data_IF_821427805146
#
_entry.id   IF_821427805146
#
_cell.length_a   1.000
_cell.length_b   1.000
_cell.length_c   1.000
_cell.angle_alpha   90.00
_cell.angle_beta   90.00
_cell.angle_gamma   90.00
#
_symmetry.space_group_name_H-M   'P 1'
#
loop_
_entity.id
_entity.type
_entity.pdbx_description
1 polymer ?
#
# COMPACT_ATOMS: atom_id res chain seq x y z
N UNK A 1 0.99 32.12 -2.88
CA UNK A 1 1.51 31.13 -4.02
C UNK A 1 0.73 30.08 -3.68
N UNK A 2 0.06 29.34 -4.98
CA UNK A 2 -1.14 28.05 -4.53
C UNK A 2 -0.08 26.71 -4.42
N UNK A 3 -0.06 26.25 -3.29
CA UNK A 3 0.63 25.08 -3.03
C UNK A 3 -0.10 23.63 -3.78
N UNK A 4 -0.02 22.67 -4.60
CA UNK A 4 -0.57 21.43 -4.90
C UNK A 4 -0.41 20.46 -4.71
N UNK A 5 -0.93 18.92 -4.26
CA UNK A 5 -0.23 17.93 -4.05
C UNK A 5 -0.96 17.23 -5.54
N UNK A 6 0.10 16.69 -6.28
CA UNK A 6 -0.42 15.68 -7.46
C UNK A 6 0.40 14.88 -8.01
N UNK A 7 -0.36 14.09 -9.12
CA UNK A 7 0.93 12.78 -9.39
C UNK A 7 1.70 13.48 -10.33
N UNK A 8 3.28 13.48 -10.46
CA UNK A 8 4.13 13.67 -11.43
C UNK A 8 4.21 12.21 -11.85
N UNK A 9 4.15 11.87 -13.06
CA UNK A 9 4.28 10.93 -14.09
C UNK A 9 5.99 10.21 -13.99
N UNK A 10 5.90 8.95 -13.41
CA UNK A 10 7.61 8.49 -13.43
C UNK A 10 7.54 6.64 -14.57
N UNK A 11 8.22 6.27 -14.94
CA UNK A 11 7.87 4.98 -15.47
C UNK A 11 8.35 5.48 -17.15
N UNK A 12 7.90 4.09 -17.39
CA UNK A 12 7.99 4.00 -18.76
C UNK A 12 6.76 3.82 -19.74
N UNK A 13 6.94 4.09 -20.94
CA UNK A 13 5.89 4.80 -21.79
C UNK A 13 4.61 3.66 -21.44
N UNK A 14 4.85 2.37 -21.55
CA UNK A 14 3.83 1.31 -21.28
C UNK A 14 3.52 1.19 -19.98
N UNK A 15 4.53 0.93 -19.01
CA UNK A 15 4.63 1.05 -17.60
C UNK A 15 4.29 2.64 -16.44
N UNK A 16 3.51 3.01 -16.72
CA UNK A 16 3.46 4.72 -16.25
C UNK A 16 3.08 3.99 -14.84
N UNK A 17 4.27 4.64 -13.83
CA UNK A 17 4.10 4.66 -12.21
C UNK A 17 3.93 6.24 -11.76
N UNK A 18 3.80 6.78 -10.80
CA UNK A 18 3.28 7.97 -10.47
C UNK A 18 4.00 8.42 -8.98
N UNK A 19 4.55 9.31 -8.88
CA UNK A 19 4.91 9.93 -7.67
C UNK A 19 3.84 11.13 -7.24
N UNK A 20 3.95 10.99 -5.61
CA UNK A 20 2.64 12.20 -5.10
C UNK A 20 4.04 12.82 -4.50
N UNK A 21 3.27 13.99 -5.36
CA UNK A 21 4.20 15.09 -5.04
C UNK A 21 3.43 16.71 -4.69
N UNK A 22 4.01 17.49 -3.84
CA UNK A 22 4.07 19.28 -3.17
C UNK A 22 4.58 19.63 -4.21
N UNK A 23 4.20 20.32 -5.36
CA UNK A 23 4.51 21.49 -5.67
C UNK A 23 3.25 22.35 -6.18
N UNK A 24 4.46 23.81 -6.30
CA UNK A 24 3.71 24.84 -7.01
C UNK A 24 2.54 24.76 -8.22
N UNK A 25 1.74 25.49 -8.59
CA UNK A 25 0.40 25.01 -9.15
C UNK A 25 1.37 25.74 -10.63
N UNK A 26 1.64 26.42 -10.44
CA UNK A 26 2.80 27.27 -11.92
C UNK A 26 3.92 26.20 -12.52
N UNK A 27 4.14 25.29 -11.74
CA UNK A 27 5.24 24.35 -11.99
C UNK A 27 4.60 23.70 -13.23
N UNK A 28 5.62 23.04 -14.32
CA UNK A 28 5.23 21.70 -14.91
C UNK A 28 4.92 20.36 -14.01
N UNK A 29 3.77 19.43 -14.76
CA UNK A 29 3.21 18.53 -13.92
C UNK A 29 5.00 17.53 -13.49
N UNK A 30 5.67 17.56 -14.64
CA UNK A 30 7.28 16.52 -14.12
C UNK A 30 8.03 17.25 -13.81
N UNK A 31 8.32 18.43 -13.82
CA UNK A 31 9.48 19.08 -13.11
C UNK A 31 9.27 19.80 -11.74
N UNK A 32 9.88 20.64 -11.50
CA UNK A 32 10.06 20.66 -10.09
C UNK A 32 9.22 21.02 -9.07
N UNK A 33 9.36 19.79 -8.01
CA UNK A 33 8.29 19.65 -6.91
C UNK A 33 9.48 20.25 -5.75
N UNK A 34 8.30 20.62 -4.62
CA UNK A 34 8.77 21.34 -3.08
C UNK A 34 9.17 19.87 -2.34
N UNK A 35 8.13 18.83 -2.25
CA UNK A 35 8.53 17.42 -2.03
C UNK A 35 7.88 16.04 -2.21
N UNK A 36 8.63 14.97 -2.29
CA UNK A 36 7.99 13.93 -2.32
C UNK A 36 7.60 13.20 -1.37
N UNK A 37 6.01 12.92 -1.17
CA UNK A 37 5.13 12.32 -0.42
C UNK A 37 5.07 10.85 -0.27
N UNK A 38 5.18 10.27 -1.97
CA UNK A 38 5.35 8.73 -1.99
C UNK A 38 4.99 8.26 -3.20
N UNK A 39 4.92 7.39 -3.33
CA UNK A 39 4.80 6.22 -4.21
C UNK A 39 3.14 5.84 -5.11
N UNK A 40 3.09 5.78 -6.19
CA UNK A 40 1.31 4.93 -6.77
C UNK A 40 1.76 4.35 -7.93
N UNK A 41 1.43 2.89 -7.65
CA UNK A 41 1.91 2.21 -9.03
C UNK A 41 -0.01 1.27 -9.33
N UNK A 42 -0.55 2.06 -10.33
CA UNK A 42 -1.32 1.34 -10.53
C UNK A 42 -1.49 0.04 -11.67
N UNK A 43 -0.49 -0.33 -12.24
CA UNK A 43 -0.06 -1.77 -12.52
C UNK A 43 -0.28 -2.56 -11.84
N UNK A 44 -0.07 -2.74 -10.44
CA UNK A 44 -0.21 -3.93 -9.74
C UNK A 44 -1.62 -4.17 -9.32
N UNK A 45 -1.86 -5.33 -8.86
CA UNK A 45 -3.49 -5.99 -8.33
C UNK A 45 -2.94 -6.68 -7.18
N UNK A 46 -4.04 -6.00 -6.32
CA UNK A 46 -4.23 -4.67 -6.05
C UNK A 46 -3.12 -3.54 -5.97
N UNK A 47 -3.47 -2.52 -6.15
CA UNK A 47 -2.58 -0.99 -6.92
C UNK A 47 -1.83 -0.94 -5.96
N UNK A 48 -0.58 -0.50 -5.64
CA UNK A 48 0.49 -0.41 -4.77
C UNK A 48 -0.03 1.46 -4.21
N UNK A 49 -0.24 1.75 -3.11
CA UNK A 49 -0.15 2.79 -2.66
C UNK A 49 0.28 3.46 -1.42
N UNK A 50 1.91 4.16 -2.04
CA UNK A 50 2.71 4.33 -0.17
C UNK A 50 2.72 5.32 -0.23
N UNK A 51 2.10 6.32 0.53
CA UNK A 51 2.18 7.27 0.71
C UNK A 51 2.64 7.74 2.79
N UNK A 52 3.49 8.84 2.60
CA UNK A 52 3.49 8.90 3.56
C UNK A 52 2.55 10.15 4.49
N UNK A 53 2.05 9.54 5.36
CA UNK A 53 0.96 9.95 5.88
C UNK A 53 0.70 11.46 6.61
N UNK A 54 1.75 11.64 7.46
CA UNK A 54 2.84 12.13 8.57
C UNK A 54 2.70 13.71 7.47
N UNK A 55 3.61 13.51 6.62
CA UNK A 55 3.88 14.40 5.95
C UNK A 55 2.21 15.52 4.79
N UNK A 56 1.67 13.97 4.43
CA UNK A 56 0.73 14.52 3.62
C UNK A 56 -0.39 15.11 4.79
N UNK A 57 -0.28 15.12 5.74
CA UNK A 57 -1.38 15.85 7.06
C UNK A 57 -1.05 17.55 7.04
N UNK A 58 0.64 17.06 7.17
CA UNK A 58 1.50 18.73 7.53
C UNK A 58 1.02 19.55 6.29
N UNK A 59 0.98 18.72 5.14
CA UNK A 59 0.92 19.59 3.91
C UNK A 59 -0.55 20.13 3.74
N UNK A 60 -1.59 19.63 4.39
CA UNK A 60 -2.68 19.44 4.05
C UNK A 60 -3.38 21.20 5.42
N UNK A 61 -2.15 20.94 6.14
CA UNK A 61 -2.70 21.22 6.89
C UNK A 61 -2.18 23.08 6.93
N UNK A 62 -1.19 23.13 5.80
CA UNK A 62 -0.60 24.08 5.92
C UNK A 62 -1.12 24.76 4.29
N UNK A 63 -2.26 24.24 3.99
CA UNK A 63 -3.24 24.44 3.13
C UNK A 63 -3.24 23.97 1.83
N UNK A 64 -2.38 23.26 1.16
CA UNK A 64 -1.77 22.35 0.09
C UNK A 64 -3.23 22.11 -0.39
N UNK A 65 -3.78 22.33 -2.06
CA UNK A 65 -4.75 21.56 -2.36
C UNK A 65 -4.22 20.30 -3.28
N UNK A 66 -5.07 19.25 -2.74
CA UNK A 66 -4.87 18.12 -3.19
C UNK A 66 -5.84 18.05 -4.78
N UNK A 67 -4.77 17.55 -5.81
CA UNK A 67 -6.29 16.95 -7.00
C UNK A 67 -6.97 15.79 -6.75
N UNK A 68 -8.09 15.78 -7.45
CA UNK A 68 -9.11 14.77 -7.39
C UNK A 68 -8.26 13.70 -7.00
N UNK A 69 -7.73 13.33 -8.22
CA UNK A 69 -6.97 11.72 -8.09
C UNK A 69 -6.06 12.05 -7.00
N UNK A 70 -5.27 12.62 -6.22
CA UNK A 70 -4.84 12.23 -5.18
C UNK A 70 -5.41 12.41 -4.18
N UNK A 71 -6.53 12.99 -3.75
CA UNK A 71 -7.72 12.89 -2.92
C UNK A 71 -7.97 11.60 -2.37
N UNK A 72 -8.43 10.85 -3.75
CA UNK A 72 -9.08 9.27 -3.59
C UNK A 72 -7.56 8.71 -2.99
N UNK A 73 -6.55 8.70 -3.30
CA UNK A 73 -5.21 7.93 -3.07
C UNK A 73 -5.05 8.06 -1.48
N UNK A 74 -5.59 9.93 -1.34
CA UNK A 74 -5.16 9.96 0.55
C UNK A 74 -6.25 9.03 1.34
N UNK A 75 -7.12 9.27 0.80
CA UNK A 75 -8.68 8.24 1.88
C UNK A 75 -8.42 7.47 1.41
N UNK A 76 -8.02 6.43 0.13
CA UNK A 76 -7.24 5.15 0.65
C UNK A 76 -5.99 4.88 1.76
N UNK A 77 -5.04 6.00 1.56
CA UNK A 77 -3.83 5.61 2.55
C UNK A 77 -4.35 6.25 4.38
N UNK A 78 -5.81 6.83 4.29
CA UNK A 78 -6.17 6.88 5.29
C UNK A 78 -5.55 8.95 5.91
N UNK A 79 -4.61 9.04 5.37
CA UNK A 79 -3.80 10.33 5.34
C UNK A 79 -5.55 11.63 5.78
N UNK A 80 -6.08 11.34 4.94
CA UNK A 80 -7.49 12.35 4.49
C UNK A 80 -8.75 11.91 5.69
N UNK A 81 -8.21 10.76 6.16
CA UNK A 81 -9.65 10.80 7.54
C UNK A 81 -8.61 11.38 8.81
N UNK A 82 -7.73 11.37 8.92
CA UNK A 82 -6.61 11.65 9.81
C UNK A 82 -6.54 13.48 10.01
N UNK A 83 -6.66 13.95 8.64
CA UNK A 83 -6.59 15.51 8.40
C UNK A 83 -7.80 15.74 9.21
N UNK A 84 -9.07 15.08 8.73
CA UNK A 84 -10.00 15.53 9.12
C UNK A 84 -10.60 15.64 10.35
N UNK A 85 -9.74 14.55 10.79
CA UNK A 85 -10.03 13.98 12.27
C UNK A 85 -9.28 15.25 13.59
N UNK A 86 -8.34 15.74 13.01
CA UNK A 86 -7.57 16.61 13.39
C UNK A 86 -8.78 18.57 13.57
N UNK A 87 -9.53 18.50 12.37
CA UNK A 87 -10.35 19.11 12.10
C UNK A 87 -11.66 19.23 13.01
N UNK A 88 -11.73 18.29 13.13
CA UNK A 88 -13.08 18.14 14.49
C UNK A 88 -14.44 17.75 13.56
N UNK A 89 -13.69 16.82 12.31
CA UNK A 89 -15.13 16.43 11.34
C UNK A 89 -15.06 14.52 11.31
N UNK A 90 -16.10 14.07 11.82
CA UNK A 90 -16.14 13.02 11.88
C UNK A 90 -15.55 12.25 10.80
N UNK A 91 -14.86 11.51 10.09
CA UNK A 91 -14.83 11.03 8.45
C UNK A 91 -14.86 9.15 9.00
N UNK A 92 -15.94 8.25 8.39
CA UNK A 92 -15.97 7.20 7.75
C UNK A 92 -14.63 6.90 7.28
N UNK A 93 -14.01 6.39 7.57
CA UNK A 93 -12.44 5.69 6.38
C UNK A 93 -13.27 4.83 5.64
N UNK A 94 -13.31 4.63 4.59
CA UNK A 94 -14.04 3.63 3.39
C UNK A 94 -12.86 2.36 3.71
N UNK A 95 -13.41 1.17 4.23
CA UNK A 95 -12.79 -0.03 4.19
C UNK A 95 -12.20 -0.09 2.76
N UNK A 96 -10.71 -0.70 2.79
CA UNK A 96 -10.29 -0.88 1.64
C UNK A 96 -10.74 -2.12 1.13
N UNK A 97 -11.19 -2.08 -0.01
CA UNK A 97 -11.56 -2.88 -0.73
C UNK A 97 -10.79 -4.18 -0.55
N UNK A 98 -11.22 -5.22 -0.18
CA UNK A 98 -10.86 -6.77 0.10
C UNK A 98 -10.34 -7.20 -1.21
N UNK A 99 -9.38 -7.82 -0.60
CA UNK A 99 -9.02 -8.58 -2.17
C UNK A 99 -10.24 -9.58 -2.44
N UNK A 100 -10.46 -9.45 -3.43
CA UNK A 100 -11.62 -10.66 -3.75
C UNK A 100 -10.22 -11.52 -4.16
N UNK A 101 -10.20 -12.52 -3.32
CA UNK A 101 -9.54 -13.91 -3.57
C UNK A 101 -10.59 -14.84 -4.46
N UNK A 102 -10.45 -14.63 -5.96
CA UNK A 102 -10.84 -15.94 -6.50
C UNK A 102 -10.47 -17.08 -6.46
N UNK A 103 -11.83 -17.90 -5.87
CA UNK A 103 -11.57 -18.99 -5.01
C UNK A 103 -11.49 -19.95 -5.99
N UNK A 104 -10.14 -20.02 -6.68
CA UNK A 104 -10.16 -21.31 -7.55
C UNK A 104 -8.81 -22.09 -6.77
N UNK A 105 -8.12 -22.01 -5.54
CA UNK A 105 -7.25 -22.46 -4.89
C UNK A 105 -7.60 -23.60 -3.45
N UNK A 106 -8.59 -23.73 -3.39
CA UNK A 106 -9.59 -25.07 -2.40
C UNK A 106 -8.88 -26.58 -2.81
N UNK A 107 -8.59 -26.74 -4.15
CA UNK A 107 -7.65 -28.11 -4.49
C UNK A 107 -6.08 -28.64 -3.87
N UNK A 108 -5.89 -27.53 -3.66
CA UNK A 108 -3.72 -27.70 -3.48
C UNK A 108 -3.45 -27.33 -2.39
N UNK A 109 -4.34 -27.21 -1.36
CA UNK A 109 -3.80 -27.10 0.17
C UNK A 109 -4.23 -28.55 0.72
N UNK A 110 -5.09 -29.43 1.19
CA UNK A 110 -5.25 -30.22 1.30
C UNK A 110 -4.22 -31.82 1.19
N UNK A 111 -3.51 -31.57 -0.04
CA UNK A 111 -2.66 -32.06 -0.70
C UNK A 111 -1.21 -31.90 0.23
N UNK A 112 -1.28 -30.64 0.52
CA UNK A 112 0.68 -30.43 1.89
C UNK A 112 0.48 -30.41 3.14
N UNK A 113 -1.29 -30.58 3.69
CA UNK A 113 -1.00 -31.20 5.27
C UNK A 113 -0.79 -32.44 5.14
N UNK A 114 -1.40 -33.22 4.07
CA UNK A 114 -1.19 -34.58 4.13
C UNK A 114 0.09 -35.28 4.13
N UNK A 115 0.60 -34.81 3.05
CA UNK A 115 2.45 -34.87 3.33
C UNK A 115 3.34 -34.43 4.37
N UNK A 116 2.76 -33.56 4.61
CA UNK A 116 3.25 -32.85 6.38
C UNK A 116 3.08 -34.37 7.25
N UNK A 117 2.11 -34.38 7.83
CA UNK A 117 1.56 -35.73 8.92
C UNK A 117 2.65 -37.05 8.28
N UNK A 118 2.91 -37.12 7.36
CA UNK A 118 3.73 -38.03 7.04
C UNK A 118 5.15 -38.39 7.19
N UNK A 119 5.57 -37.12 6.92
CA UNK A 119 7.11 -36.74 7.32
C UNK A 119 7.06 -36.91 8.95
N UNK A 120 6.79 -36.59 9.99
CA UNK A 120 6.93 -36.40 11.63
C UNK A 120 6.32 -37.58 12.40
N UNK A 121 5.73 -38.98 11.26
CA UNK A 121 5.69 -40.48 11.99
C UNK A 121 7.04 -41.05 11.95
N UNK A 122 7.65 -40.39 10.93
CA UNK A 122 8.85 -41.86 10.42
C UNK A 122 10.32 -40.88 11.32
N UNK A 123 10.09 -39.95 12.11
CA UNK A 123 11.22 -39.44 12.62
C UNK A 123 11.30 -39.89 13.93
N UNK A 124 10.31 -40.88 14.78
CA UNK A 124 10.05 -40.62 15.94
C UNK A 124 10.90 -42.37 16.34
N UNK A 125 11.33 -43.00 15.35
CA UNK A 125 11.59 -44.53 15.70
C UNK A 125 13.15 -44.97 15.56
N UNK A 126 13.77 -44.16 15.27
CA UNK A 126 15.45 -44.25 15.36
C UNK A 126 16.73 -43.66 16.65
N UNK A 127 15.79 -43.78 17.79
CA UNK A 127 16.71 -43.46 19.00
C UNK A 127 16.23 -44.45 20.05
N UNK A 128 16.24 -45.33 20.14
CA UNK A 128 16.75 -46.40 21.21
C UNK A 128 17.79 -47.55 20.41
N UNK A 129 18.76 -47.46 21.11
CA UNK A 129 19.60 -49.16 20.79
C UNK A 129 21.06 -48.45 20.26
N UNK A 130 21.98 -47.66 21.38
CA UNK A 130 23.13 -48.06 21.65
C UNK A 130 23.64 -47.74 23.18
N UNK A 131 23.47 -48.03 24.42
CA UNK A 131 24.23 -48.20 25.67
C UNK A 131 24.57 -49.68 25.70
N UNK A 132 26.21 -49.94 26.11
CA UNK A 132 26.41 -51.07 26.47
C UNK A 132 27.70 -51.74 25.36
N UNK A 133 28.89 -51.43 25.39
CA UNK A 133 30.61 -51.81 26.16
C UNK A 133 31.48 -51.71 26.15
#
# INVERSE_FOLDING_TARGET
MAVKIRLAQRGKKKTRTYRVVVADARSPRDGKFIEDLGFYNPHDNPSTVDIDVEKAVSWLDKGAQPSDRVQKLLEISGAWAQWRSTKGEVVSIPKAPEPKIKSSSKANIKKTEEAAEAEVEEVSDTSEGSEEE
#
